data_IF_613310612908
#
_entry.id   IF_613310612908
#
_cell.length_a   1.000
_cell.length_b   1.000
_cell.length_c   1.000
_cell.angle_alpha   90.00
_cell.angle_beta   90.00
_cell.angle_gamma   90.00
#
_symmetry.space_group_name_H-M   'P 1'
#
loop_
_entity.id
_entity.type
_entity.pdbx_description
1 polymer ?
#
# COMPACT_ATOMS: atom_id res chain seq x y z
N UNK A 1 -17.88 10.02 -2.62
CA UNK A 1 -16.85 8.96 -3.13
C UNK A 1 -15.98 9.73 -3.50
N UNK A 2 -15.18 8.52 -2.64
CA UNK A 2 -13.10 8.75 -2.11
C UNK A 2 -13.23 8.20 -3.63
N UNK A 3 -12.05 9.42 -4.19
CA UNK A 3 -11.50 9.26 -5.61
C UNK A 3 -9.94 7.88 -5.72
N UNK A 4 -10.48 6.65 -5.90
CA UNK A 4 -9.22 5.82 -5.57
C UNK A 4 -8.56 5.29 -7.00
N UNK A 5 -9.03 6.43 -8.00
CA UNK A 5 -8.88 5.95 -9.52
C UNK A 5 -6.96 6.00 -10.03
N UNK A 6 -6.49 6.05 -9.58
CA UNK A 6 -5.18 6.19 -10.08
C UNK A 6 -5.16 4.55 -8.91
N UNK A 7 -5.67 3.91 -8.26
CA UNK A 7 -5.25 2.89 -7.55
C UNK A 7 -5.64 1.65 -8.41
N UNK A 8 -6.24 1.92 -9.61
CA UNK A 8 -7.21 0.93 -10.36
C UNK A 8 -5.21 0.68 -11.06
N UNK A 9 -5.20 1.61 -11.88
CA UNK A 9 -4.00 1.73 -12.57
C UNK A 9 -2.24 0.73 -11.89
N UNK A 10 -2.15 0.98 -10.51
CA UNK A 10 -1.44 0.16 -10.00
C UNK A 10 -1.65 -1.42 -10.09
N UNK A 11 -2.79 -1.46 -10.40
CA UNK A 11 -3.41 -3.31 -10.00
C UNK A 11 -3.87 -3.59 -11.59
N UNK A 12 -3.86 -3.20 -12.59
CA UNK A 12 -3.59 -3.25 -14.30
C UNK A 12 -5.53 -3.37 -14.23
N UNK A 13 -6.18 -2.61 -14.08
CA UNK A 13 -7.59 -3.10 -13.45
C UNK A 13 -8.43 -2.27 -14.67
N UNK A 14 -8.20 -2.87 -15.90
CA UNK A 14 -9.39 -1.99 -16.74
C UNK A 14 -10.58 -1.56 -16.54
N UNK A 15 -11.13 -2.23 -15.54
CA UNK A 15 -12.59 -2.32 -14.79
C UNK A 15 -12.59 -2.52 -12.79
N UNK A 16 -13.49 -2.11 -12.51
CA UNK A 16 -13.15 -2.15 -11.01
C UNK A 16 -13.54 -3.78 -10.53
N UNK A 17 -12.82 -4.45 -9.82
CA UNK A 17 -12.66 -5.87 -9.89
C UNK A 17 -12.85 -6.08 -8.13
N UNK A 18 -14.20 -5.07 -7.90
CA UNK A 18 -15.06 -5.03 -6.38
C UNK A 18 -15.93 -6.11 -5.79
N UNK A 19 -16.18 -6.23 -4.66
CA UNK A 19 -17.35 -6.92 -3.83
C UNK A 19 -18.72 -6.36 -4.76
N UNK A 20 -19.77 -7.27 -4.66
CA UNK A 20 -21.06 -6.75 -5.22
C UNK A 20 -21.74 -6.18 -4.27
N UNK A 21 -22.78 -5.05 -4.27
CA UNK A 21 -23.58 -4.19 -4.53
C UNK A 21 -24.52 -5.72 -2.72
N UNK A 22 -24.64 -6.53 -3.07
CA UNK A 22 -25.17 -7.72 -2.22
C UNK A 22 -24.65 -7.65 -0.84
N UNK A 23 -23.04 -8.02 -1.28
CA UNK A 23 -22.12 -7.84 -0.24
C UNK A 23 -21.80 -7.02 0.38
N UNK A 24 -21.13 -5.65 -0.34
CA UNK A 24 -21.34 -4.50 0.68
C UNK A 24 -22.84 -4.33 1.73
N UNK A 25 -24.37 -4.78 1.49
CA UNK A 25 -25.59 -4.78 1.81
C UNK A 25 -25.18 -5.61 2.91
N UNK A 26 -24.82 -6.60 3.15
CA UNK A 26 -24.61 -7.16 4.26
C UNK A 26 -23.66 -6.89 5.07
N UNK A 27 -22.86 -6.63 4.79
CA UNK A 27 -21.72 -6.15 5.66
C UNK A 27 -22.40 -4.79 6.87
N UNK A 28 -23.10 -4.08 5.57
CA UNK A 28 -23.66 -2.71 6.45
C UNK A 28 -25.20 -3.09 7.49
N UNK A 29 -25.42 -4.18 6.86
CA UNK A 29 -26.67 -4.66 7.78
C UNK A 29 -26.01 -5.54 9.22
N UNK A 30 -24.78 -5.84 8.81
CA UNK A 30 -23.79 -6.91 10.21
C UNK A 30 -23.52 -5.33 11.00
N UNK A 31 -22.69 -4.46 10.70
CA UNK A 31 -22.22 -3.52 11.13
C UNK A 31 -22.77 -2.48 11.15
N UNK A 32 -24.09 -1.91 10.59
CA UNK A 32 -24.67 -1.00 11.03
C UNK A 32 -24.85 0.14 10.00
N UNK A 33 -23.55 0.49 9.86
CA UNK A 33 -23.18 1.06 8.43
C UNK A 33 -21.75 0.50 7.71
N UNK A 34 -21.18 1.49 7.15
CA UNK A 34 -19.28 0.88 6.57
C UNK A 34 -18.87 2.69 6.51
N UNK A 35 -18.24 2.90 6.54
CA UNK A 35 -17.62 4.03 6.16
C UNK A 35 -17.47 4.26 4.38
N UNK A 36 -17.99 5.54 3.92
CA UNK A 36 -17.90 5.76 2.51
C UNK A 36 -16.51 5.44 1.78
N UNK A 37 -15.26 5.84 2.79
CA UNK A 37 -13.98 5.56 2.00
C UNK A 37 -13.69 4.25 2.10
N UNK A 38 -14.35 3.08 2.88
CA UNK A 38 -14.16 1.69 3.02
C UNK A 38 -14.90 0.72 1.86
N UNK A 39 -16.14 1.84 1.27
CA UNK A 39 -16.84 1.31 0.60
C UNK A 39 -16.73 0.89 -0.66
N UNK A 40 -16.35 2.57 -1.18
CA UNK A 40 -15.30 2.72 -2.36
C UNK A 40 -14.59 2.33 -2.84
N UNK A 41 -13.66 2.14 -1.62
CA UNK A 41 -12.25 1.01 -1.96
C UNK A 41 -12.56 -0.34 -1.83
N UNK A 42 -13.50 -0.89 -1.21
CA UNK A 42 -14.19 -2.50 -1.93
C UNK A 42 -15.27 -3.05 -3.09
N UNK A 43 -15.99 -1.85 -3.92
CA UNK A 43 -16.44 -1.74 -5.00
C UNK A 43 -15.24 -1.37 -5.63
N UNK A 44 -13.80 -0.45 -5.73
CA UNK A 44 -13.34 -0.87 -6.40
C UNK A 44 -12.33 -1.83 -7.01
N UNK A 45 -11.81 -2.68 -5.87
CA UNK A 45 -10.69 -3.78 -5.57
C UNK A 45 -10.71 -4.59 -5.02
N UNK A 46 -11.88 -4.75 -4.19
CA UNK A 46 -11.43 -5.77 -2.67
C UNK A 46 -12.11 -7.59 -3.57
N UNK A 47 -12.23 -7.49 -4.83
CA UNK A 47 -11.99 -9.22 -5.87
C UNK A 47 -10.85 -8.61 -6.20
N UNK A 48 -9.87 -8.09 -5.83
CA UNK A 48 -8.21 -8.54 -6.70
C UNK A 48 -8.11 -9.34 -6.24
N UNK A 49 -7.46 -10.28 -6.55
CA UNK A 49 -6.78 -11.76 -5.95
C UNK A 49 -5.39 -10.86 -5.21
N UNK A 50 -4.78 -10.35 -6.63
CA UNK A 50 -3.28 -9.56 -6.19
C UNK A 50 -2.95 -8.85 -4.31
N UNK A 51 -4.47 -8.37 -4.45
CA UNK A 51 -4.99 -7.82 -3.20
C UNK A 51 -5.15 -8.07 -2.10
N UNK A 52 -5.95 -9.80 -2.17
CA UNK A 52 -6.87 -10.49 -1.35
C UNK A 52 -5.94 -11.72 -0.95
N UNK A 53 -5.31 -11.95 -1.40
CA UNK A 53 -4.91 -13.80 -1.60
C UNK A 53 -3.11 -14.25 -1.81
N UNK A 54 -2.75 -12.78 -1.85
CA UNK A 54 -0.67 -13.14 -2.31
C UNK A 54 -0.07 -13.08 -0.54
N UNK A 55 0.26 -14.32 -0.27
CA UNK A 55 0.85 -14.36 0.80
C UNK A 55 2.04 -13.71 1.33
N UNK A 56 2.29 -13.57 0.04
CA UNK A 56 3.74 -12.64 0.21
C UNK A 56 3.63 -11.07 1.13
N UNK A 57 2.50 -10.54 0.91
CA UNK A 57 2.01 -9.17 0.88
C UNK A 57 1.29 -8.71 1.69
N UNK A 58 0.89 -7.55 2.54
CA UNK A 58 -0.06 -6.90 3.42
C UNK A 58 -1.75 -7.02 2.53
N UNK A 59 -2.56 -8.08 2.58
CA UNK A 59 -3.48 -7.94 2.27
C UNK A 59 -4.67 -7.21 2.72
N UNK A 60 -5.82 -7.05 1.85
CA UNK A 60 -6.85 -6.69 2.45
C UNK A 60 -7.92 -7.84 2.63
N UNK A 61 -8.49 -7.43 4.09
CA UNK A 61 -9.22 -8.90 4.41
C UNK A 61 -10.27 -9.34 3.88
N UNK A 62 -10.67 -10.65 3.55
CA UNK A 62 -11.34 -11.26 2.81
C UNK A 62 -12.45 -11.33 3.30
N UNK A 63 -13.82 -11.50 2.89
CA UNK A 63 -14.85 -11.12 3.05
C UNK A 63 -15.36 -11.65 4.28
N UNK A 64 -14.73 -12.87 4.47
CA UNK A 64 -15.22 -14.24 5.68
C UNK A 64 -14.66 -13.93 6.91
N UNK A 65 -13.63 -12.67 7.49
CA UNK A 65 -12.66 -12.62 8.30
C UNK A 65 -12.56 -10.91 8.12
N UNK A 66 -13.25 -10.45 7.52
CA UNK A 66 -13.38 -9.15 8.00
C UNK A 66 -14.48 -8.92 9.24
N UNK A 67 -13.57 -7.96 10.03
CA UNK A 67 -14.48 -7.28 11.54
C UNK A 67 -13.98 -8.74 12.55
N UNK A 68 -13.10 -9.39 12.07
CA UNK A 68 -12.16 -10.72 13.07
C UNK A 68 -12.00 -10.25 14.61
N UNK A 69 -12.58 -8.83 15.13
CA UNK A 69 -11.72 -8.08 16.11
C UNK A 69 -13.18 -7.77 16.43
N UNK A 70 -14.22 -7.85 16.48
CA UNK A 70 -15.80 -7.42 16.83
C UNK A 70 -15.88 -7.02 18.39
N UNK A 71 -15.51 -8.51 18.79
CA UNK A 71 -16.09 -8.31 20.41
C UNK A 71 -14.52 -7.57 21.23
N UNK A 72 -13.67 -7.06 20.35
CA UNK A 72 -13.24 -5.70 20.93
C UNK A 72 -13.01 -4.35 20.62
N UNK A 73 -13.77 -4.47 19.93
CA UNK A 73 -14.47 -3.15 19.24
C UNK A 73 -14.27 -2.54 18.13
N UNK A 74 -13.83 -3.54 17.15
CA UNK A 74 -12.60 -2.90 15.77
C UNK A 74 -13.23 -3.74 14.81
N UNK A 75 -13.31 -3.08 13.36
CA UNK A 75 -13.58 -3.95 12.37
C UNK A 75 -11.93 -3.95 11.44
N UNK A 76 -11.67 -4.64 11.38
CA UNK A 76 -10.39 -4.88 10.98
C UNK A 76 -10.51 -5.27 9.44
N UNK A 77 -9.88 -4.76 8.68
CA UNK A 77 -10.13 -4.80 7.12
C UNK A 77 -8.83 -5.61 6.34
N UNK A 78 -7.42 -5.21 7.08
CA UNK A 78 -6.38 -4.95 6.61
C UNK A 78 -5.29 -5.60 7.57
N UNK A 79 -4.60 -6.81 6.86
CA UNK A 79 -3.36 -7.74 7.31
C UNK A 79 -2.46 -7.65 7.10
N UNK A 80 -1.29 -7.13 7.88
CA UNK A 80 0.03 -7.73 7.33
C UNK A 80 0.29 -9.03 6.93
N UNK A 81 1.20 -9.64 6.20
CA UNK A 81 1.30 -10.87 5.38
C UNK A 81 2.06 -11.80 6.61
N UNK A 82 2.24 -11.49 7.76
CA UNK A 82 2.66 -12.73 8.73
C UNK A 82 1.92 -12.41 10.02
N UNK A 83 0.64 -11.53 9.10
CA UNK A 83 -0.44 -11.77 10.34
C UNK A 83 -0.03 -11.35 12.06
N UNK A 84 0.96 -10.36 12.08
CA UNK A 84 1.38 -9.87 13.00
C UNK A 84 0.66 -8.79 13.32
N UNK A 85 1.09 -7.90 12.52
CA UNK A 85 -0.48 -6.59 12.56
C UNK A 85 -1.58 -6.40 11.74
N UNK A 86 -2.49 -5.36 12.54
CA UNK A 86 -4.01 -5.82 11.74
C UNK A 86 -4.54 -4.55 11.79
N UNK A 87 -4.76 -3.78 10.82
CA UNK A 87 -5.47 -2.39 10.48
C UNK A 87 -6.89 -2.38 10.63
N UNK A 88 -7.19 -1.60 11.86
CA UNK A 88 -8.97 -1.86 11.88
C UNK A 88 -9.46 -0.37 12.33
N UNK A 89 -10.84 0.09 12.27
CA UNK A 89 -11.57 1.21 12.75
C UNK A 89 -12.78 0.96 13.93
N UNK A 90 -12.24 1.49 14.81
CA UNK A 90 -13.59 1.52 15.87
C UNK A 90 -14.66 1.25 15.32
N UNK A 91 -15.72 0.32 16.11
CA UNK A 91 -16.76 -0.04 15.47
C UNK A 91 -17.71 1.36 15.77
N UNK A 92 -17.33 1.95 16.84
CA UNK A 92 -18.14 3.66 17.13
C UNK A 92 -18.08 4.50 16.24
N UNK A 93 -16.96 4.49 15.28
CA UNK A 93 -16.73 5.46 14.19
C UNK A 93 -17.26 5.18 12.53
N UNK A 94 -17.93 4.03 12.70
CA UNK A 94 -18.41 3.13 11.29
C UNK A 94 -19.35 3.90 10.75
N UNK A 95 -19.88 5.39 10.76
CA UNK A 95 -21.01 5.82 10.23
C UNK A 95 -19.62 7.32 9.64
N UNK A 96 -18.87 7.11 10.04
CA UNK A 96 -17.99 8.32 9.61
C UNK A 96 -17.66 8.19 7.90
N UNK A 97 -17.64 8.97 7.33
CA UNK A 97 -16.89 8.91 5.47
C UNK A 97 -15.81 8.37 5.70
N UNK A 98 -14.82 8.50 6.50
CA UNK A 98 -13.39 9.03 6.76
C UNK A 98 -12.94 8.44 8.30
N UNK A 99 -12.81 7.54 8.78
CA UNK A 99 -12.57 6.95 10.30
C UNK A 99 -11.11 7.27 10.29
N UNK A 100 -10.33 7.36 11.63
CA UNK A 100 -9.37 6.94 12.43
C UNK A 100 -9.44 5.55 12.21
N UNK A 101 -7.93 5.34 11.76
CA UNK A 101 -7.18 3.83 11.57
C UNK A 101 -6.59 3.71 12.59
N UNK A 102 -6.38 2.43 13.28
CA UNK A 102 -6.12 2.15 14.49
C UNK A 102 -4.93 0.69 13.99
N UNK A 103 -3.95 0.66 15.03
CA UNK A 103 -3.05 -1.23 14.42
C UNK A 103 -3.10 -1.53 15.50
N UNK A 104 -3.04 -2.98 15.51
CA UNK A 104 -2.94 -3.92 17.15
C UNK A 104 -1.60 -4.71 16.14
N UNK A 105 -0.94 -4.75 17.44
CA UNK A 105 0.57 -6.01 17.18
C UNK A 105 0.35 -6.91 18.21
N UNK A 106 -1.26 -8.11 17.52
CA UNK A 106 -1.94 -9.27 18.65
C UNK A 106 -1.90 -8.98 19.88
N UNK A 107 -1.29 -7.91 20.31
CA UNK A 107 -1.78 -7.80 22.01
C UNK A 107 -3.14 -7.66 22.26
N UNK A 108 -3.48 -6.39 23.55
CA UNK A 108 -5.03 -6.50 23.75
C UNK A 108 -5.09 -4.85 23.30
N UNK A 109 -4.11 -4.03 22.35
CA UNK A 109 -3.87 -2.74 22.41
C UNK A 109 -4.16 -2.21 21.01
N UNK A 110 -4.47 -1.26 21.09
CA UNK A 110 -4.67 -0.28 19.59
C UNK A 110 -3.66 1.02 19.19
N UNK A 111 -3.27 1.38 18.42
CA UNK A 111 -2.51 2.42 18.42
C UNK A 111 -2.99 3.35 16.81
N UNK A 112 -3.06 4.31 17.26
CA UNK A 112 -3.86 5.53 16.25
C UNK A 112 -2.69 5.55 15.24
N UNK A 113 -2.99 4.87 14.26
CA UNK A 113 -2.03 5.32 12.63
C UNK A 113 -2.06 6.01 11.93
N UNK A 114 -3.38 6.82 11.60
CA UNK A 114 -3.95 7.60 11.10
C UNK A 114 -5.22 8.29 11.28
N UNK A 115 -5.71 9.31 10.97
CA UNK A 115 -6.73 10.14 11.65
C UNK A 115 -7.83 9.97 10.19
N UNK A 116 -7.04 9.15 8.91
CA UNK A 116 -7.82 9.10 7.92
C UNK A 116 -7.84 7.83 7.27
N UNK A 117 -8.89 7.09 7.30
CA UNK A 117 -8.77 5.73 6.24
C UNK A 117 -8.42 5.62 4.68
N UNK A 118 -9.03 6.68 4.38
CA UNK A 118 -8.51 7.05 2.77
C UNK A 118 -7.10 7.22 2.57
N UNK A 119 -6.34 7.42 3.57
CA UNK A 119 -5.14 7.96 4.06
C UNK A 119 -4.33 6.65 3.89
N UNK A 120 -4.96 5.51 4.76
CA UNK A 120 -4.16 4.12 4.69
C UNK A 120 -4.41 2.91 4.01
N UNK A 121 -5.58 2.98 3.35
CA UNK A 121 -5.83 2.57 2.17
C UNK A 121 -4.96 3.09 0.68
N UNK A 122 -4.81 3.72 0.49
CA UNK A 122 -3.86 4.21 -0.38
C UNK A 122 -2.41 4.11 -0.39
N UNK A 123 -1.83 4.23 1.11
CA UNK A 123 -0.63 3.62 1.19
C UNK A 123 -0.62 2.11 1.16
N UNK A 124 -1.27 1.42 1.84
CA UNK A 124 -1.39 -0.06 1.45
C UNK A 124 -1.36 -0.30 -0.05
N UNK A 125 -1.98 0.50 -0.58
CA UNK A 125 -2.18 0.11 -2.32
C UNK A 125 -0.28 0.55 -2.66
N UNK A 126 -0.11 1.84 -2.55
CA UNK A 126 1.31 2.00 -2.75
C UNK A 126 2.15 1.08 -2.68
N UNK A 127 1.67 0.88 -0.86
CA UNK A 127 2.94 -0.45 -0.72
C UNK A 127 3.18 -1.68 -1.67
N UNK A 128 1.70 -2.51 -1.52
CA UNK A 128 1.84 -3.35 -2.68
C UNK A 128 1.90 -3.11 -3.62
N UNK A 129 1.71 -1.81 -4.56
CA UNK A 129 2.01 -2.19 -5.42
C UNK A 129 3.74 -2.00 -5.72
N UNK A 130 4.57 -1.47 -5.16
CA UNK A 130 6.08 -1.36 -5.04
C UNK A 130 6.56 -2.81 -4.15
N UNK A 131 5.95 -3.44 -3.97
CA UNK A 131 6.16 -4.53 -2.89
C UNK A 131 5.57 -5.60 -4.02
N UNK A 132 6.10 -5.74 -5.17
CA UNK A 132 5.82 -6.85 -6.55
C UNK A 132 4.54 -6.54 -6.84
N UNK A 133 3.47 -5.91 -6.79
CA UNK A 133 2.44 -5.72 -8.06
C UNK A 133 3.05 -5.26 -9.45
N UNK A 134 4.05 -4.29 -9.18
CA UNK A 134 4.62 -3.33 -10.61
C UNK A 134 5.68 -4.44 -10.85
N UNK A 135 5.97 -5.06 -11.97
CA UNK A 135 6.86 -5.89 -12.70
C UNK A 135 8.31 -5.31 -12.62
N UNK A 136 8.68 -4.03 -12.64
CA UNK A 136 10.08 -4.21 -12.50
C UNK A 136 10.49 -3.39 -11.25
N UNK A 137 11.61 -3.91 -10.40
CA UNK A 137 12.01 -3.30 -9.75
C UNK A 137 13.72 -3.98 -9.31
N UNK A 138 14.20 -3.26 -8.47
CA UNK A 138 15.82 -4.03 -8.25
C UNK A 138 15.50 -5.58 -8.07
N UNK A 139 16.63 -6.53 -8.42
CA UNK A 139 17.05 -8.35 -8.13
C UNK A 139 16.57 -7.98 -6.58
N UNK A 140 17.62 -7.71 -5.59
CA UNK A 140 17.37 -7.93 -4.36
C UNK A 140 15.78 -7.09 -3.57
N UNK A 141 14.99 -6.66 -4.36
CA UNK A 141 13.67 -6.29 -4.29
C UNK A 141 13.43 -4.81 -2.98
N UNK A 142 14.55 -4.55 -2.64
CA UNK A 142 14.88 -3.17 -1.89
C UNK A 142 15.92 -2.36 -2.45
N UNK A 143 16.18 -1.45 -1.70
CA UNK A 143 17.71 -0.26 -1.59
C UNK A 143 17.87 -0.25 -0.53
N UNK A 144 18.79 0.05 0.27
CA UNK A 144 19.47 0.71 1.20
C UNK A 144 20.00 1.99 1.39
N UNK A 145 18.97 3.26 2.48
CA UNK A 145 19.95 4.42 1.86
C UNK A 145 20.06 5.06 3.28
N UNK A 146 21.28 5.99 3.48
CA UNK A 146 21.05 6.34 4.92
C UNK A 146 20.32 8.29 5.08
N UNK A 147 20.91 8.52 6.18
CA UNK A 147 19.56 9.89 6.11
C UNK A 147 19.99 10.88 4.97
N UNK A 148 21.34 10.87 4.64
CA UNK A 148 21.52 12.43 3.49
C UNK A 148 20.80 11.64 2.52
N UNK A 149 20.98 10.21 1.91
CA UNK A 149 20.68 9.77 0.68
C UNK A 149 19.03 9.97 0.78
N UNK A 150 18.40 9.21 1.88
CA UNK A 150 17.03 9.78 2.36
C UNK A 150 16.45 10.99 2.08
N UNK A 151 17.32 12.18 2.43
CA UNK A 151 16.30 13.15 2.71
C UNK A 151 16.71 13.76 1.30
N UNK A 152 17.75 13.76 0.22
CA UNK A 152 18.28 13.84 -1.15
C UNK A 152 17.22 13.15 -1.85
N UNK A 153 16.92 11.93 -1.98
CA UNK A 153 15.74 10.99 -2.50
C UNK A 153 14.33 11.63 -2.27
N UNK A 154 14.03 11.97 -1.26
CA UNK A 154 12.76 12.70 -0.83
C UNK A 154 12.46 14.27 -1.52
N UNK A 155 13.66 14.99 -1.63
CA UNK A 155 13.45 16.51 -2.34
C UNK A 155 13.66 16.34 -3.60
N UNK A 156 14.02 15.38 -4.21
CA UNK A 156 13.60 14.74 -5.56
C UNK A 156 12.59 14.96 -6.24
N UNK A 157 11.72 14.02 -5.18
CA UNK A 157 10.59 13.02 -6.19
C UNK A 157 8.97 13.75 -5.26
N UNK A 158 7.91 13.48 -6.02
CA UNK A 158 6.63 13.84 -5.58
C UNK A 158 6.34 13.06 -4.43
N UNK A 159 6.00 13.94 -3.16
CA UNK A 159 5.41 12.66 -2.36
C UNK A 159 3.80 12.58 -2.32
N UNK A 160 3.35 11.40 -2.68
CA UNK A 160 2.28 10.95 -2.88
C UNK A 160 0.87 11.35 -1.47
N UNK A 161 0.93 12.69 -1.39
CA UNK A 161 0.30 13.47 -0.09
C UNK A 161 -1.04 12.71 0.31
N UNK A 162 -1.65 12.50 -0.39
CA UNK A 162 -2.92 10.86 -0.62
C UNK A 162 -2.50 9.87 0.35
N UNK A 163 -1.37 9.25 0.15
CA UNK A 163 -0.66 8.51 1.15
C UNK A 163 0.08 8.06 2.27
N UNK A 164 0.25 9.51 2.76
CA UNK A 164 1.40 10.00 3.99
C UNK A 164 -0.01 9.41 4.95
N UNK A 165 -0.08 8.66 5.97
CA UNK A 165 -0.99 7.94 6.66
C UNK A 165 -0.13 7.82 8.13
N UNK A 166 1.34 7.08 7.94
CA UNK A 166 2.01 6.95 9.37
C UNK A 166 2.39 5.57 9.32
N UNK A 167 1.59 4.51 8.34
CA UNK A 167 2.09 3.00 8.28
C UNK A 167 3.20 2.55 8.73
N UNK A 168 3.77 1.58 8.96
CA UNK A 168 5.53 0.89 9.05
C UNK A 168 6.37 2.13 9.56
N UNK A 169 5.85 2.83 10.91
CA UNK A 169 6.70 4.05 11.56
C UNK A 169 6.68 5.16 11.16
N UNK A 170 5.68 5.38 9.70
CA UNK A 170 5.48 6.28 8.90
C UNK A 170 6.76 6.71 7.61
N UNK A 171 6.11 5.32 6.66
CA UNK A 171 6.63 4.77 5.53
C UNK A 171 5.88 6.36 4.38
N UNK A 172 6.77 6.76 3.55
CA UNK A 172 6.45 7.53 2.44
C UNK A 172 6.37 7.12 1.36
N UNK A 173 5.32 7.64 0.26
CA UNK A 173 5.57 7.20 -1.04
C UNK A 173 5.75 8.29 -1.89
N UNK A 174 6.37 8.04 -3.07
CA UNK A 174 6.54 8.99 -4.18
C UNK A 174 6.53 8.26 -5.32
N UNK A 175 6.14 9.96 -6.51
CA UNK A 175 6.00 9.08 -7.53
C UNK A 175 7.16 10.19 -7.96
N UNK A 176 7.85 9.14 -9.07
CA UNK A 176 9.13 8.61 -9.37
C UNK A 176 9.54 9.49 -10.63
N UNK A 177 8.73 8.27 -11.75
CA UNK A 177 8.09 9.18 -13.19
C UNK A 177 6.72 8.63 -13.37
N UNK A 178 6.30 8.77 -14.38
CA UNK A 178 4.47 8.37 -14.57
C UNK A 178 4.34 6.95 -14.68
N UNK A 179 4.86 6.06 -14.43
CA UNK A 179 4.16 4.62 -13.97
C UNK A 179 5.78 3.89 -12.74
N UNK A 180 6.39 4.61 -12.46
CA UNK A 180 7.40 4.41 -11.33
C UNK A 180 7.25 5.18 -9.98
N UNK A 181 7.22 4.11 -8.88
CA UNK A 181 6.96 4.54 -7.43
C UNK A 181 7.87 4.00 -6.52
N UNK A 182 8.49 4.67 -5.75
CA UNK A 182 9.17 4.72 -4.58
C UNK A 182 8.70 4.59 -3.12
N UNK A 183 8.34 3.40 -2.24
CA UNK A 183 8.66 3.89 -0.76
C UNK A 183 9.59 4.06 -0.04
N UNK A 184 10.05 4.92 0.92
CA UNK A 184 11.01 4.83 1.85
C UNK A 184 10.04 4.70 3.05
N UNK A 185 10.64 3.67 3.53
CA UNK A 185 10.41 2.89 4.91
C UNK A 185 11.70 3.56 6.45
N UNK A 186 11.01 3.80 7.13
CA UNK A 186 11.95 3.85 8.16
C UNK A 186 12.76 2.80 8.42
N UNK A 187 13.92 2.65 8.65
CA UNK A 187 14.61 1.34 9.39
C UNK A 187 15.51 1.46 10.58
N UNK A 188 15.66 2.30 11.47
CA UNK A 188 16.53 2.58 12.51
C UNK A 188 16.98 4.12 12.36
N UNK A 189 18.65 4.22 12.07
CA UNK A 189 19.30 5.44 11.42
C UNK A 189 19.00 5.86 9.73
N UNK A 190 18.67 4.63 9.20
CA UNK A 190 18.43 4.18 7.64
C UNK A 190 16.93 4.21 7.25
N UNK A 191 17.33 3.67 6.05
CA UNK A 191 15.40 4.27 5.11
C UNK A 191 16.12 2.71 4.56
N UNK A 192 14.72 2.03 4.10
CA UNK A 192 14.57 0.60 2.96
C UNK A 192 13.94 1.40 2.15
N UNK A 193 14.59 1.55 0.84
CA UNK A 193 14.08 2.22 -0.44
C UNK A 193 12.94 0.86 -1.23
N UNK A 194 12.22 1.05 -1.25
CA UNK A 194 11.70 0.11 -2.57
C UNK A 194 11.19 0.87 -4.05
N UNK A 195 11.50 0.37 -4.93
CA UNK A 195 11.47 1.29 -6.40
C UNK A 195 10.71 0.49 -6.76
N UNK A 196 9.90 0.54 -7.58
CA UNK A 196 9.41 -0.36 -8.88
C UNK A 196 8.10 0.40 -10.21
N UNK A 197 8.26 -0.38 -11.38
CA UNK A 197 7.47 0.42 -12.19
C UNK A 197 7.09 -0.55 -12.76
N UNK A 198 5.86 -0.11 -13.39
CA UNK A 198 4.86 -0.59 -14.50
C UNK A 198 5.61 -1.14 -15.78
N UNK A 199 6.33 -0.58 -16.78
CA UNK A 199 7.38 -0.76 -17.80
C UNK A 199 8.71 -0.53 -17.07
N UNK A 200 9.63 -1.40 -18.41
CA UNK A 200 11.12 -1.52 -17.91
C UNK A 200 11.74 0.37 -18.13
N UNK A 201 11.33 0.41 -19.28
CA UNK A 201 11.83 2.22 -19.61
C UNK A 201 11.64 2.86 -18.35
N UNK A 202 10.31 3.00 -17.81
CA UNK A 202 10.15 3.69 -16.44
C UNK A 202 10.95 3.42 -15.53
N UNK A 203 11.38 2.00 -15.22
CA UNK A 203 12.31 1.59 -14.08
C UNK A 203 13.60 2.25 -14.16
N UNK A 204 14.03 1.50 -16.17
CA UNK A 204 15.52 2.33 -16.01
C UNK A 204 15.86 4.00 -15.91
N UNK A 205 15.05 4.71 -16.52
CA UNK A 205 14.94 6.21 -16.10
C UNK A 205 14.60 6.21 -14.67
N UNK A 206 14.14 5.62 -13.73
CA UNK A 206 13.99 5.81 -12.03
C UNK A 206 15.45 5.28 -11.83
N UNK A 207 15.70 4.29 -11.93
CA UNK A 207 17.22 3.95 -11.53
C UNK A 207 18.46 4.81 -11.44
N UNK A 208 18.63 5.25 -13.39
CA UNK A 208 19.37 6.62 -13.72
C UNK A 208 19.19 7.64 -12.99
N UNK A 209 18.25 7.89 -12.10
CA UNK A 209 18.12 8.81 -11.03
C UNK A 209 18.02 8.52 -9.60
N UNK A 210 17.90 7.33 -8.88
CA UNK A 210 17.63 6.96 -7.79
C UNK A 210 19.51 6.63 -7.26
N UNK A 211 19.99 5.77 -8.50
CA UNK A 211 20.81 4.71 -7.99
C UNK A 211 22.24 5.62 -7.88
N UNK A 212 23.01 6.66 -8.39
CA UNK A 212 23.84 7.90 -8.38
C UNK A 212 23.98 8.34 -7.10
N UNK A 213 22.34 8.49 -6.27
CA UNK A 213 22.01 9.07 -4.75
C UNK A 213 22.38 8.12 -3.59
N UNK A 214 22.32 6.87 -4.29
CA UNK A 214 22.21 5.51 -3.34
C UNK A 214 24.10 5.17 -3.41
N UNK A 215 25.14 5.94 -4.22
CA UNK A 215 25.95 5.27 -4.85
C UNK A 215 26.25 3.91 -5.23
N UNK A 216 24.94 3.48 -6.25
CA UNK A 216 25.05 2.35 -6.61
C UNK A 216 25.49 2.81 -8.34
N UNK A 217 25.89 1.48 -9.02
CA UNK A 217 25.93 2.07 -10.23
C UNK A 217 24.50 1.09 -11.11
N UNK A 218 24.16 1.89 -11.87
CA UNK A 218 23.25 1.41 -13.19
C UNK A 218 23.69 0.73 -14.48
N UNK A 219 23.99 -0.42 -14.78
CA UNK A 219 24.02 -0.94 -15.69
C UNK A 219 23.33 -1.82 -16.82
N UNK A 220 23.09 -1.16 -17.70
CA UNK A 220 21.51 -1.39 -18.97
C UNK A 220 21.96 -2.78 -19.42
N UNK A 221 23.39 -3.26 -19.54
CA UNK A 221 23.45 -4.80 -20.49
C UNK A 221 23.73 -6.19 -19.44
N UNK A 222 22.60 -6.21 -19.97
CA UNK A 222 21.85 -7.97 -19.57
C UNK A 222 20.88 -8.29 -20.11
N UNK A 223 20.44 -8.08 -21.34
CA UNK A 223 18.98 -9.32 -22.41
C UNK A 223 19.58 -9.81 -23.14
N UNK A 224 20.65 -9.80 -23.34
CA UNK A 224 20.87 -10.56 -24.79
C UNK A 224 21.54 -11.81 -25.06
N UNK A 225 21.42 -12.40 -23.77
CA UNK A 225 22.03 -13.42 -23.34
C UNK A 225 20.58 -14.61 -24.09
N UNK A 226 20.47 -14.48 -25.27
CA UNK A 226 19.76 -15.41 -26.59
C UNK A 226 20.24 -17.12 -25.76
N UNK A 227 19.48 -17.94 -24.85
CA UNK A 227 20.14 -19.08 -24.59
C UNK A 227 19.72 -20.29 -26.15
N UNK A 228 20.79 -19.89 -27.29
CA UNK A 228 20.81 -21.22 -28.03
C UNK A 228 20.82 -22.85 -27.72
#
# INVERSE_FOLDING_TARGET
>A
MFGYEDIRSLFGLDEPCGWSEEKIASLKAEYGSLPTALEDYYRLCAGCEELTQNPARDYLMPADKVGMKKAEGYYVFFSENQSVSFWGIKLSDMSQDDPPVYENYGDNKWYLTCGSLAKVLTAHAYLNAVGGVLEYAPDDGYLEADAKQTEKLKSMFTLIETADSGIYMGAQFFKVNDDTFMAVMPNGDNSVIMLASASEEGFDSAAEAVYPVLGLEYDEENDDEEYC
#
